data_IF_446544170253
#
_entry.id   IF_446544170253
#
_cell.length_a   1.000
_cell.length_b   1.000
_cell.length_c   1.000
_cell.angle_alpha   90.00
_cell.angle_beta   90.00
_cell.angle_gamma   90.00
#
_symmetry.space_group_name_H-M   'P 1'
#
loop_
_entity.id
_entity.type
_entity.pdbx_description
1 polymer ?
#
# COMPACT_ATOMS: atom_id res chain seq x y z
N UNK A 1 54.50 -19.86 -75.08
CA UNK A 1 54.35 -19.21 -73.55
C UNK A 1 53.35 -19.00 -73.40
N UNK A 2 51.93 -19.99 -72.68
CA UNK A 2 50.84 -19.62 -71.93
C UNK A 2 50.43 -18.66 -70.97
N UNK A 3 49.83 -17.49 -70.88
CA UNK A 3 49.17 -16.42 -70.14
C UNK A 3 48.45 -17.01 -69.20
N UNK A 4 48.61 -17.07 -68.08
CA UNK A 4 47.81 -17.41 -67.01
C UNK A 4 46.74 -16.20 -66.46
N UNK A 5 45.24 -16.49 -66.83
CA UNK A 5 44.16 -16.00 -66.66
C UNK A 5 43.83 -16.09 -65.00
N UNK A 6 43.81 -15.03 -63.82
CA UNK A 6 43.81 -15.30 -62.76
C UNK A 6 42.20 -15.11 -62.27
N UNK A 7 41.57 -16.01 -62.17
CA UNK A 7 39.79 -15.79 -62.00
C UNK A 7 39.49 -15.42 -60.38
N UNK A 8 39.65 -14.19 -59.66
CA UNK A 8 38.86 -13.93 -58.50
C UNK A 8 37.35 -14.30 -58.41
N UNK A 9 37.35 -15.18 -57.86
CA UNK A 9 35.75 -15.68 -57.48
C UNK A 9 35.57 -14.79 -56.12
N UNK A 10 34.33 -13.65 -56.28
CA UNK A 10 34.12 -12.77 -55.07
C UNK A 10 33.15 -13.52 -54.28
N UNK A 11 33.46 -13.91 -53.12
CA UNK A 11 32.30 -14.53 -52.58
C UNK A 11 31.38 -14.26 -51.59
N UNK A 12 30.26 -13.42 -52.11
CA UNK A 12 29.11 -12.90 -51.25
C UNK A 12 28.84 -13.68 -50.14
N UNK A 13 28.89 -13.13 -48.68
CA UNK A 13 29.22 -13.39 -47.66
C UNK A 13 27.70 -12.86 -47.40
N UNK A 14 26.45 -13.43 -47.47
CA UNK A 14 25.44 -12.93 -47.33
C UNK A 14 25.31 -13.09 -45.31
N UNK A 15 25.22 -11.65 -45.13
CA UNK A 15 24.50 -11.63 -43.36
C UNK A 15 23.33 -11.90 -43.49
N UNK A 16 22.50 -12.89 -43.15
CA UNK A 16 21.51 -13.16 -42.50
C UNK A 16 21.35 -12.23 -41.23
N UNK A 17 20.77 -10.97 -41.00
CA UNK A 17 20.26 -10.38 -40.39
C UNK A 17 19.12 -11.19 -39.73
N UNK A 18 19.17 -12.22 -38.98
CA UNK A 18 18.32 -12.99 -37.93
C UNK A 18 17.36 -11.75 -36.83
N UNK A 19 16.27 -11.03 -37.86
CA UNK A 19 15.31 -10.10 -37.06
C UNK A 19 14.87 -11.27 -35.82
N UNK A 20 15.53 -10.88 -34.41
CA UNK A 20 14.74 -11.60 -33.64
C UNK A 20 13.56 -11.22 -33.66
N UNK A 21 12.63 -12.48 -33.79
CA UNK A 21 10.62 -12.11 -34.06
C UNK A 21 10.60 -12.49 -32.62
N UNK A 22 10.37 -10.84 -32.29
CA UNK A 22 9.58 -10.88 -30.45
C UNK A 22 8.13 -11.37 -30.74
N UNK A 23 8.11 -12.35 -30.36
CA UNK A 23 6.70 -13.04 -30.70
C UNK A 23 6.50 -12.79 -29.34
N UNK A 24 5.10 -12.41 -29.10
CA UNK A 24 4.26 -11.80 -28.16
C UNK A 24 4.51 -13.26 -27.03
N UNK A 25 4.93 -13.10 -25.66
CA UNK A 25 4.96 -14.13 -24.76
C UNK A 25 3.85 -14.65 -24.78
N UNK A 26 2.79 -13.81 -24.67
CA UNK A 26 1.18 -14.08 -24.00
C UNK A 26 0.52 -13.93 -25.12
N UNK A 27 0.13 -15.01 -25.60
CA UNK A 27 -0.83 -15.40 -26.94
C UNK A 27 -2.53 -15.65 -26.28
N UNK A 28 -2.39 -15.91 -25.17
CA UNK A 28 -3.70 -16.53 -24.05
C UNK A 28 -3.54 -16.29 -22.61
N UNK A 29 -4.49 -16.10 -21.76
CA UNK A 29 -4.53 -16.17 -20.55
C UNK A 29 -4.04 -17.49 -20.16
N UNK A 30 -2.90 -17.17 -18.94
CA UNK A 30 -2.49 -18.60 -18.10
C UNK A 30 -3.73 -19.44 -17.49
N UNK A 31 -3.70 -20.66 -17.22
CA UNK A 31 -4.58 -21.40 -16.53
C UNK A 31 -4.75 -20.88 -15.20
N UNK A 32 -6.18 -20.39 -14.53
CA UNK A 32 -6.41 -19.57 -13.65
C UNK A 32 -6.17 -18.60 -13.77
N UNK A 33 -5.51 -17.69 -14.48
CA UNK A 33 -5.09 -16.43 -13.91
C UNK A 33 -6.61 -15.11 -14.05
N UNK A 34 -7.79 -15.26 -14.48
CA UNK A 34 -8.68 -14.86 -14.02
C UNK A 34 -8.78 -15.01 -11.97
N UNK A 35 -8.26 -16.06 -11.52
CA UNK A 35 -8.48 -16.49 -10.00
C UNK A 35 -7.67 -15.67 -9.09
N UNK A 36 -7.33 -14.24 -9.51
CA UNK A 36 -6.48 -13.60 -8.57
C UNK A 36 -5.63 -13.77 -7.33
N UNK A 37 -7.00 -14.40 -6.40
CA UNK A 37 -6.54 -15.08 -5.48
C UNK A 37 -6.97 -16.38 -5.42
N UNK A 38 -6.54 -17.05 -5.61
CA UNK A 38 -6.90 -18.44 -5.96
C UNK A 38 -8.41 -18.95 -5.57
N UNK A 39 -8.93 -19.93 -5.15
CA UNK A 39 -10.02 -20.86 -4.30
C UNK A 39 -11.00 -19.54 -3.59
N UNK A 40 -10.03 -18.44 -3.75
CA UNK A 40 -10.42 -17.06 -2.28
C UNK A 40 -11.21 -16.11 -3.20
N UNK A 41 -11.23 -16.34 -4.53
CA UNK A 41 -11.32 -15.16 -5.23
C UNK A 41 -13.58 -15.02 -5.74
N UNK A 42 -13.44 -13.98 -5.88
CA UNK A 42 -15.27 -13.71 -5.86
C UNK A 42 -15.34 -13.04 -7.45
N UNK A 43 -16.68 -13.42 -7.97
CA UNK A 43 -16.89 -12.98 -9.13
C UNK A 43 -17.67 -11.93 -9.01
N UNK A 44 -17.13 -10.30 -8.42
CA UNK A 44 -17.87 -9.67 -8.26
C UNK A 44 -17.23 -8.10 -8.78
N UNK A 45 -18.03 -7.26 -9.18
CA UNK A 45 -16.78 -6.20 -10.12
C UNK A 45 -17.84 -5.05 -9.96
N UNK A 46 -18.78 -4.53 -9.01
CA UNK A 46 -19.90 -3.37 -8.37
C UNK A 46 -19.39 -2.68 -7.56
N UNK A 47 -20.01 -1.63 -7.07
CA UNK A 47 -19.20 -0.95 -5.85
C UNK A 47 -18.92 -1.80 -4.52
N UNK A 48 -19.17 -2.61 -4.37
CA UNK A 48 -18.96 -3.80 -3.11
C UNK A 48 -18.32 -5.25 -3.63
N UNK A 49 -17.36 -4.99 -4.62
CA UNK A 49 -16.43 -5.67 -5.05
C UNK A 49 -15.40 -6.25 -3.84
N UNK A 50 -14.87 -5.38 -2.98
CA UNK A 50 -13.88 -5.36 -2.42
C UNK A 50 -14.55 -5.54 -0.95
N UNK A 51 -16.11 -5.68 -0.56
CA UNK A 51 -16.36 -6.27 0.70
C UNK A 51 -16.87 -7.44 0.77
N UNK A 52 -16.64 -8.41 0.32
CA UNK A 52 -17.40 -9.85 0.42
C UNK A 52 -15.47 -10.75 0.77
N UNK A 53 -16.53 -11.63 1.74
CA UNK A 53 -15.42 -12.90 2.62
C UNK A 53 -15.33 -13.36 1.19
N UNK A 54 -14.12 -14.06 1.40
CA UNK A 54 -13.57 -15.21 0.66
C UNK A 54 -14.30 -16.51 0.27
N UNK A 55 -14.74 -16.83 -1.35
CA UNK A 55 -15.50 -17.55 -1.53
C UNK A 55 -15.53 -18.71 -1.47
N UNK A 56 -14.67 -19.32 -1.01
CA UNK A 56 -14.08 -21.03 -0.17
C UNK A 56 -14.33 -20.46 1.46
N UNK A 57 -15.18 -19.30 1.97
CA UNK A 57 -14.90 -19.05 3.59
C UNK A 57 -16.06 -19.79 3.95
N UNK A 58 -16.32 -21.13 4.37
CA UNK A 58 -17.06 -21.94 5.20
C UNK A 58 -18.59 -21.09 5.63
N UNK A 59 -19.76 -21.60 5.61
CA UNK A 59 -21.41 -20.45 5.95
C UNK A 59 -20.88 -20.96 7.63
N UNK A 60 -20.60 -21.69 7.88
CA UNK A 60 -20.07 -21.57 9.40
C UNK A 60 -19.47 -20.53 10.20
N UNK A 61 -18.21 -19.87 9.33
CA UNK A 61 -17.55 -18.81 9.67
C UNK A 61 -18.05 -17.66 9.22
N UNK A 62 -19.07 -17.44 8.57
CA UNK A 62 -19.70 -16.17 8.13
C UNK A 62 -20.11 -15.31 8.86
N UNK A 63 -21.10 -15.60 9.97
CA UNK A 63 -21.08 -14.57 11.43
C UNK A 63 -19.91 -14.29 11.83
N UNK A 64 -18.74 -14.67 12.20
CA UNK A 64 -17.09 -14.50 12.67
C UNK A 64 -17.53 -12.91 11.89
N UNK A 65 -16.95 -12.92 10.46
CA UNK A 65 -16.39 -12.01 9.22
C UNK A 65 -17.89 -11.18 9.02
N UNK A 66 -19.03 -11.37 9.44
CA UNK A 66 -19.94 -9.96 9.24
C UNK A 66 -19.99 -9.08 10.52
N UNK A 67 -19.27 -9.96 11.53
CA UNK A 67 -19.25 -9.16 13.31
C UNK A 67 -17.77 -8.32 13.03
N UNK A 68 -17.05 -8.85 12.75
CA UNK A 68 -15.72 -8.58 12.57
C UNK A 68 -15.77 -7.19 11.57
N UNK A 69 -16.91 -7.04 10.28
CA UNK A 69 -17.18 -6.43 9.67
C UNK A 69 -17.80 -5.04 10.15
N UNK A 70 -19.16 -5.24 11.14
CA UNK A 70 -19.55 -4.51 11.91
C UNK A 70 -18.87 -3.59 12.98
N UNK A 71 -17.68 -4.02 13.51
CA UNK A 71 -17.05 -3.52 13.99
C UNK A 71 -16.11 -2.37 13.46
N UNK A 72 -15.69 -2.78 12.04
CA UNK A 72 -14.67 -2.50 11.17
C UNK A 72 -15.67 -0.86 10.87
N UNK A 73 -16.92 -1.30 10.46
CA UNK A 73 -17.97 -0.21 9.99
C UNK A 73 -18.21 0.58 11.01
N UNK A 74 -18.84 0.27 11.78
CA UNK A 74 -19.32 1.46 12.75
C UNK A 74 -18.68 2.27 13.51
N UNK A 75 -19.25 3.33 13.70
CA UNK A 75 -18.44 4.80 14.45
C UNK A 75 -18.53 3.85 15.93
N UNK A 76 -17.03 4.67 16.80
CA UNK A 76 -16.77 4.23 17.80
C UNK A 76 -17.24 5.60 18.61
N UNK A 77 -17.48 6.36 19.62
CA UNK A 77 -17.85 7.05 20.57
C UNK A 77 -17.19 7.71 21.80
N UNK A 78 -17.30 8.73 21.91
CA UNK A 78 -16.43 9.44 23.38
C UNK A 78 -16.87 8.55 24.48
N UNK A 79 -15.78 8.01 25.48
CA UNK A 79 -16.53 7.68 26.92
C UNK A 79 -16.58 8.82 27.93
N UNK A 80 -17.62 8.59 28.37
CA UNK A 80 -18.37 7.58 29.01
C UNK A 80 -19.68 7.00 28.04
N UNK A 81 -20.20 6.04 27.52
CA UNK A 81 -21.14 5.62 27.01
C UNK A 81 -21.97 4.71 27.19
N UNK A 82 -23.62 4.47 27.05
CA UNK A 82 -24.11 3.54 26.78
C UNK A 82 -23.86 2.50 26.47
N UNK A 83 -23.09 2.52 24.82
CA UNK A 83 -22.45 1.63 24.25
C UNK A 83 -20.90 1.43 24.37
N UNK A 84 -21.17 0.84 25.40
CA UNK A 84 -19.57 0.35 26.27
C UNK A 84 -19.55 -0.75 25.60
N UNK A 85 -19.25 -1.00 24.52
CA UNK A 85 -18.68 -2.21 23.07
C UNK A 85 -18.15 -1.74 22.35
N UNK A 86 -18.07 0.22 21.94
CA UNK A 86 -17.69 0.73 20.76
C UNK A 86 -17.53 2.26 21.66
N UNK A 87 -17.35 2.32 22.70
CA UNK A 87 -16.77 3.94 23.45
C UNK A 87 -15.49 3.68 23.65
N UNK A 88 -14.87 4.56 23.97
CA UNK A 88 -13.05 5.32 24.67
C UNK A 88 -12.64 5.48 22.53
N UNK A 89 -13.47 6.47 22.38
CA UNK A 89 -12.67 7.00 20.95
C UNK A 89 -11.66 8.22 21.63
N UNK A 90 -10.89 7.89 21.34
CA UNK A 90 -9.33 8.61 21.69
C UNK A 90 -9.48 10.11 22.14
N UNK A 91 -8.52 11.06 23.06
CA UNK A 91 -9.09 12.17 22.72
C UNK A 91 -8.21 12.60 21.64
N UNK A 92 -7.19 12.43 20.72
CA UNK A 92 -7.01 12.79 19.96
C UNK A 92 -7.31 11.80 18.50
N UNK A 93 -7.70 11.99 16.84
CA UNK A 93 -7.71 10.48 16.46
C UNK A 93 -7.95 11.22 15.09
N UNK A 94 -7.66 10.59 14.09
CA UNK A 94 -8.05 10.88 12.63
C UNK A 94 -9.40 10.41 11.75
N UNK A 95 -9.77 9.46 12.68
CA UNK A 95 -11.36 9.05 12.39
C UNK A 95 -11.94 8.40 13.63
N UNK A 96 -13.64 7.84 13.32
CA UNK A 96 -14.26 7.24 14.25
C UNK A 96 -14.15 5.78 13.82
N UNK A 97 -14.20 5.11 12.35
CA UNK A 97 -14.74 4.38 11.88
C UNK A 97 -13.60 3.72 11.29
N UNK A 98 -12.90 2.63 11.16
CA UNK A 98 -11.84 2.00 10.07
C UNK A 98 -12.69 2.12 8.68
N UNK A 99 -13.98 2.11 7.99
CA UNK A 99 -14.39 2.23 6.79
C UNK A 99 -14.56 3.85 6.72
N UNK A 100 -14.46 4.47 7.59
CA UNK A 100 -14.60 6.21 6.93
C UNK A 100 -12.98 6.59 5.80
N UNK A 101 -11.94 5.93 6.44
CA UNK A 101 -10.55 5.62 5.48
C UNK A 101 -10.76 4.91 4.28
N UNK A 102 -11.19 3.56 4.79
CA UNK A 102 -11.02 2.05 3.48
C UNK A 102 -12.83 2.26 3.36
N UNK A 103 -13.03 3.35 2.44
CA UNK A 103 -14.59 3.37 1.70
C UNK A 103 -15.00 1.89 1.08
N UNK A 104 -15.90 1.79 1.67
CA UNK A 104 -15.93 -0.15 0.64
C UNK A 104 -14.70 -0.67 0.85
N UNK A 105 -14.11 -0.75 1.68
CA UNK A 105 -12.51 -1.80 1.81
C UNK A 105 -12.07 -1.54 0.63
N UNK A 106 -12.10 -0.39 0.17
CA UNK A 106 -11.38 0.37 -0.90
C UNK A 106 -10.35 1.19 -0.12
N UNK A 107 -9.82 2.16 -1.32
CA UNK A 107 -8.43 2.84 -1.21
C UNK A 107 -9.21 4.17 -1.20
N UNK A 108 -8.42 5.12 0.41
CA UNK A 108 -8.50 6.57 0.47
C UNK A 108 -7.65 7.54 -0.42
N UNK A 109 -7.94 8.84 -0.52
CA UNK A 109 -7.71 9.84 -1.56
C UNK A 109 -7.13 10.99 -0.15
N UNK A 110 -6.61 11.80 -0.66
CA UNK A 110 -6.19 13.37 -0.30
C UNK A 110 -7.39 13.94 -0.05
N UNK A 111 -7.21 15.29 0.99
CA UNK A 111 -8.72 16.02 1.41
C UNK A 111 -8.88 16.83 0.05
N UNK A 112 -9.94 17.41 -0.03
CA UNK A 112 -10.42 18.83 -0.95
C UNK A 112 -9.97 19.62 -0.16
N UNK A 113 -9.96 21.18 -1.29
CA UNK A 113 -9.30 21.93 -0.60
C UNK A 113 -9.67 22.65 0.93
N UNK A 114 -11.16 22.50 0.65
CA UNK A 114 -12.20 23.31 1.55
C UNK A 114 -12.22 22.06 2.69
N UNK A 115 -11.69 20.73 2.62
CA UNK A 115 -11.95 19.80 3.51
C UNK A 115 -11.31 20.32 5.06
N UNK A 116 -11.86 20.33 6.33
CA UNK A 116 -11.75 20.32 7.54
C UNK A 116 -10.60 19.46 7.83
N UNK A 117 -11.01 17.96 7.62
CA UNK A 117 -10.09 17.28 7.80
C UNK A 117 -9.68 16.34 6.83
N UNK A 118 -8.55 15.45 7.22
CA UNK A 118 -8.14 14.39 5.62
C UNK A 118 -8.61 12.99 5.57
N UNK A 119 -9.70 13.01 6.98
CA UNK A 119 -9.88 11.78 7.02
C UNK A 119 -9.39 10.33 6.15
N UNK A 120 -9.13 10.33 4.99
CA UNK A 120 -8.31 9.16 4.52
C UNK A 120 -7.23 9.15 4.27
N UNK A 121 -6.73 10.12 4.40
CA UNK A 121 -4.75 10.86 4.64
C UNK A 121 -4.25 10.78 5.65
N UNK A 122 -3.54 10.00 6.22
CA UNK A 122 -2.84 10.17 7.43
C UNK A 122 -1.49 10.98 6.81
N UNK A 123 -1.08 11.63 7.91
CA UNK A 123 0.57 12.37 7.59
C UNK A 123 1.29 11.67 8.83
N UNK A 124 1.99 10.74 8.87
CA UNK A 124 3.49 10.27 9.43
C UNK A 124 3.80 11.31 10.28
N UNK A 125 5.08 11.56 11.04
CA UNK A 125 5.67 12.27 11.84
C UNK A 125 6.67 11.60 12.09
N UNK A 126 8.13 12.13 12.04
CA UNK A 126 9.35 11.86 12.98
C UNK A 126 10.16 12.62 12.87
N UNK A 127 11.42 13.06 13.65
CA UNK A 127 12.16 13.88 13.27
C UNK A 127 13.49 12.85 13.07
N UNK A 128 14.44 13.48 12.42
CA UNK A 128 15.73 12.38 12.01
C UNK A 128 16.12 11.43 12.99
N UNK A 129 16.92 10.41 12.38
CA UNK A 129 17.47 9.34 13.60
C UNK A 129 18.95 9.93 14.62
N UNK A 130 18.59 9.64 15.33
CA UNK A 130 19.99 10.06 16.77
C UNK A 130 20.14 8.73 17.17
N UNK A 131 21.29 8.39 17.71
CA UNK A 131 22.24 7.45 17.92
C UNK A 131 21.45 7.31 19.54
N UNK A 132 21.27 8.19 20.12
CA UNK A 132 20.68 8.38 21.79
C UNK A 132 19.27 7.81 22.07
N UNK A 133 18.59 7.67 20.42
CA UNK A 133 17.28 6.80 20.55
C UNK A 133 17.15 5.54 20.16
N UNK A 134 18.38 4.71 20.01
CA UNK A 134 18.43 3.56 19.27
C UNK A 134 17.57 2.28 19.72
N UNK A 135 17.18 2.16 20.70
CA UNK A 135 16.69 1.50 21.11
C UNK A 135 14.61 1.24 21.27
N UNK A 136 14.42 2.87 20.97
CA UNK A 136 13.25 3.63 20.19
C UNK A 136 13.15 3.32 18.68
N UNK A 137 14.38 3.75 18.09
CA UNK A 137 14.60 3.11 16.54
C UNK A 137 14.00 1.74 16.25
N UNK A 138 15.00 1.24 16.90
CA UNK A 138 14.50 -0.57 16.58
C UNK A 138 12.91 -0.98 16.92
N UNK A 139 12.34 -0.43 18.17
CA UNK A 139 11.13 -0.73 18.54
C UNK A 139 9.47 -0.15 17.60
N UNK A 140 10.10 0.91 17.18
CA UNK A 140 9.03 2.62 16.38
C UNK A 140 9.55 2.38 15.42
N UNK A 141 10.38 2.06 14.84
CA UNK A 141 11.20 2.41 13.64
C UNK A 141 11.39 3.89 12.80
N UNK A 142 11.42 4.51 14.26
CA UNK A 142 11.10 6.02 13.93
C UNK A 142 11.83 6.86 15.33
N UNK A 143 11.93 8.08 15.41
CA UNK A 143 12.17 9.19 16.91
C UNK A 143 11.13 9.93 16.59
N UNK A 144 9.93 9.84 16.92
CA UNK A 144 8.49 10.58 17.09
C UNK A 144 8.86 12.23 17.05
N UNK A 145 8.26 13.04 16.63
CA UNK A 145 8.16 14.30 16.51
C UNK A 145 7.56 14.57 17.83
N UNK A 146 8.71 15.25 19.05
CA UNK A 146 8.40 15.60 20.26
C UNK A 146 6.65 16.22 20.98
N UNK A 147 6.79 16.87 20.00
CA UNK A 147 5.22 17.71 20.72
C UNK A 147 4.17 16.87 19.84
N UNK A 148 4.12 16.35 18.52
CA UNK A 148 2.80 16.09 17.85
C UNK A 148 2.66 14.27 18.30
N UNK A 149 4.09 13.41 18.47
CA UNK A 149 4.08 12.08 18.13
C UNK A 149 4.33 11.37 16.63
N UNK A 150 4.14 10.73 16.43
CA UNK A 150 4.69 9.65 15.28
C UNK A 150 3.81 10.33 14.11
N UNK A 151 2.31 10.53 14.39
CA UNK A 151 0.96 10.62 13.39
C UNK A 151 0.70 12.12 13.45
N UNK A 152 0.14 12.82 12.61
CA UNK A 152 -0.99 14.05 13.10
C UNK A 152 -2.05 13.43 13.37
N UNK A 153 -2.65 13.98 14.59
CA UNK A 153 -4.17 13.69 14.60
C UNK A 153 -5.35 14.91 14.41
N UNK A 154 -5.79 14.98 13.67
CA UNK A 154 -6.27 16.35 12.99
C UNK A 154 -7.81 16.54 13.44
N UNK A 155 -8.65 15.68 14.68
CA UNK A 155 -10.15 15.72 15.17
C UNK A 155 -9.18 15.24 16.63
N UNK A 156 -10.35 15.71 17.03
CA UNK A 156 -10.26 15.80 18.88
C UNK A 156 -11.77 15.35 19.36
N UNK A 157 -11.66 15.00 21.00
CA UNK A 157 -13.11 14.71 21.78
C UNK A 157 -13.50 16.11 21.91
N UNK A 158 -14.28 17.20 22.49
CA UNK A 158 -14.61 18.18 23.40
C UNK A 158 -13.69 18.48 24.42
N UNK A 159 -13.23 19.90 24.84
CA UNK A 159 -11.89 20.15 25.52
C UNK A 159 -11.00 19.66 25.33
N UNK A 160 -10.41 18.97 24.06
CA UNK A 160 -8.54 18.86 23.53
C UNK A 160 -8.88 19.83 22.49
N UNK A 161 -7.44 19.74 21.85
CA UNK A 161 -7.44 20.56 20.94
C UNK A 161 -6.93 19.77 19.81
N UNK A 162 -7.10 19.42 18.43
CA UNK A 162 -6.98 18.65 17.72
C UNK A 162 -5.39 19.31 17.06
N UNK A 163 -4.25 18.82 16.40
CA UNK A 163 -3.10 18.59 16.68
C UNK A 163 -2.57 19.68 15.42
N UNK A 164 -3.64 19.68 14.62
CA UNK A 164 -3.29 20.92 13.41
C UNK A 164 -4.24 20.32 12.12
N UNK A 165 -4.14 20.61 11.03
CA UNK A 165 -4.89 20.40 9.88
C UNK A 165 -3.81 20.48 8.55
N UNK A 166 -4.54 19.44 7.71
CA UNK A 166 -3.90 19.05 6.77
C UNK A 166 -4.17 19.82 5.28
N UNK A 167 -3.65 20.33 4.25
CA UNK A 167 -3.87 20.90 3.13
C UNK A 167 -2.90 20.56 2.04
N UNK A 168 -3.10 20.12 0.92
CA UNK A 168 -2.57 19.68 -0.14
C UNK A 168 -2.78 20.62 -1.33
N UNK A 169 -1.58 20.97 -1.55
CA UNK A 169 -1.38 22.12 -3.16
C UNK A 169 -0.52 21.18 -3.94
N UNK A 170 -0.63 21.44 -5.06
CA UNK A 170 -0.30 20.55 -5.76
C UNK A 170 0.89 21.66 -7.04
N UNK A 171 1.59 21.69 -7.65
CA UNK A 171 2.35 22.01 -8.83
C UNK A 171 2.33 21.36 -9.90
N UNK A 172 2.27 21.87 -11.05
CA UNK A 172 2.04 21.52 -12.34
C UNK A 172 3.49 20.54 -13.01
N UNK A 173 3.67 19.41 -13.31
CA UNK A 173 4.94 19.10 -13.43
C UNK A 173 4.95 18.43 -15.27
N UNK A 174 5.12 18.47 -16.27
CA UNK A 174 4.64 18.16 -17.45
C UNK A 174 5.77 17.09 -17.85
N UNK A 175 5.20 16.01 -18.40
CA UNK A 175 6.11 14.70 -18.63
C UNK A 175 5.87 14.93 -20.02
N UNK A 176 6.60 14.22 -21.22
CA UNK A 176 6.16 14.14 -22.88
C UNK A 176 6.55 12.69 -23.01
N UNK A 177 5.91 12.02 -23.68
CA UNK A 177 6.39 10.68 -24.31
C UNK A 177 6.89 11.37 -25.89
N UNK A 178 7.69 10.21 -26.38
CA UNK A 178 8.30 10.03 -27.35
C UNK A 178 7.36 10.89 -28.54
N UNK A 179 5.86 10.06 -28.87
CA UNK A 179 5.12 10.70 -30.20
C UNK A 179 5.23 12.13 -29.65
N UNK A 180 5.16 12.81 -28.66
CA UNK A 180 4.74 13.93 -28.64
C UNK A 180 3.93 14.43 -27.77
N UNK A 181 2.96 13.33 -27.31
CA UNK A 181 1.74 13.12 -26.25
C UNK A 181 2.37 14.02 -25.16
N UNK A 182 1.95 14.97 -24.44
CA UNK A 182 2.12 15.86 -22.84
C UNK A 182 1.48 15.78 -22.11
N UNK A 183 1.64 14.69 -20.86
CA UNK A 183 1.20 14.85 -19.71
C UNK A 183 1.54 16.07 -18.53
N UNK A 184 0.47 16.71 -17.90
CA UNK A 184 0.64 17.37 -16.98
C UNK A 184 0.66 16.18 -15.67
N UNK A 185 2.06 16.07 -14.55
CA UNK A 185 1.85 15.18 -13.54
C UNK A 185 0.76 16.72 -12.42
N UNK A 186 0.96 16.19 -11.51
CA UNK A 186 1.00 17.17 -9.93
C UNK A 186 2.05 16.87 -9.04
N UNK A 187 2.58 17.48 -8.98
CA UNK A 187 3.62 17.51 -7.47
C UNK A 187 2.83 17.73 -6.19
N UNK A 188 2.60 17.63 -5.33
CA UNK A 188 2.00 17.46 -3.92
C UNK A 188 2.88 18.30 -3.02
N UNK A 189 2.76 19.71 -2.60
CA UNK A 189 2.70 20.55 -1.42
C UNK A 189 1.78 20.32 -0.45
N UNK A 190 2.56 19.59 0.95
CA UNK A 190 2.02 19.56 1.92
C UNK A 190 2.31 20.73 2.77
N UNK A 191 0.99 20.93 3.46
CA UNK A 191 0.96 21.99 4.42
C UNK A 191 0.68 21.83 5.51
N UNK A 192 0.87 22.15 7.24
CA UNK A 192 0.20 21.63 8.17
C UNK A 192 0.40 22.93 9.02
N UNK A 193 -1.51 23.44 9.11
CA UNK A 193 -1.75 24.51 9.85
C UNK A 193 -2.25 24.49 11.19
N UNK A 194 -2.67 25.40 12.04
CA UNK A 194 -3.34 25.62 12.95
C UNK A 194 -2.81 24.37 13.94
N UNK A 195 -1.41 24.67 13.86
CA UNK A 195 -1.14 24.16 15.28
C UNK A 195 -1.35 24.09 16.46
N UNK A 196 -2.61 22.76 17.60
CA UNK A 196 -2.74 22.94 18.51
C UNK A 196 -1.92 23.57 20.21
N UNK A 197 -0.36 22.71 19.70
CA UNK A 197 0.71 22.57 20.79
C UNK A 197 1.72 22.92 20.65
N UNK A 198 1.74 24.42 20.09
CA UNK A 198 3.09 24.82 19.16
C UNK A 198 3.83 24.62 18.46
N UNK A 199 4.82 25.12 18.26
CA UNK A 199 5.51 24.73 17.01
C UNK A 199 6.18 23.41 16.56
N UNK A 200 6.25 22.72 15.72
CA UNK A 200 6.90 21.19 15.74
C UNK A 200 8.16 21.73 15.61
N UNK A 201 8.95 20.94 15.49
CA UNK A 201 10.38 20.51 16.05
C UNK A 201 11.28 21.00 14.21
N UNK A 202 11.87 21.61 14.35
CA UNK A 202 12.55 22.49 13.02
C UNK A 202 13.08 21.46 11.44
N UNK A 203 13.41 20.18 12.43
CA UNK A 203 13.97 19.12 11.23
C UNK A 203 12.48 18.09 11.06
N UNK A 204 11.61 18.53 11.48
CA UNK A 204 10.61 17.37 11.41
C UNK A 204 9.69 17.00 9.67
N UNK A 205 9.63 15.43 9.73
CA UNK A 205 9.38 14.57 8.59
C UNK A 205 8.31 14.60 8.67
N UNK A 206 7.53 14.61 7.13
CA UNK A 206 6.09 14.82 7.15
C UNK A 206 6.21 13.58 5.69
N UNK A 207 5.65 12.02 6.05
CA UNK A 207 4.47 11.51 4.94
C UNK A 207 3.49 11.35 4.87
N UNK A 208 2.78 12.20 3.55
CA UNK A 208 1.11 11.75 3.76
C UNK A 208 1.18 10.77 2.60
N UNK A 209 0.17 9.62 3.30
CA UNK A 209 -0.31 8.49 3.20
C UNK A 209 -1.69 7.95 3.12
N UNK A 210 -1.89 7.86 1.99
CA UNK A 210 -3.69 7.51 1.73
C UNK A 210 -4.16 5.88 2.10
N UNK A 211 -5.02 5.79 2.83
CA UNK A 211 -5.35 4.63 3.07
C UNK A 211 -5.17 3.25 2.16
N UNK A 212 -4.74 2.37 2.01
CA UNK A 212 -4.75 1.42 1.00
C UNK A 212 -5.94 0.18 1.10
N UNK A 213 -6.34 -0.12 -0.42
CA UNK A 213 -7.66 -1.31 -0.11
C UNK A 213 -6.99 -1.66 0.48
N UNK A 214 -7.84 -3.26 1.40
CA UNK A 214 -7.91 -3.65 1.93
C UNK A 214 -8.17 -5.37 1.61
N UNK A 215 -8.57 -5.96 0.41
CA UNK A 215 -8.37 -6.82 -0.38
C UNK A 215 -7.30 -7.84 -0.40
N UNK A 216 -7.67 -9.29 -0.03
CA UNK A 216 -6.67 -10.42 -0.24
C UNK A 216 -5.37 -10.04 0.93
N UNK A 217 -5.53 -8.95 1.90
CA UNK A 217 -4.59 -8.99 2.80
C UNK A 217 -3.74 -10.26 3.66
N UNK A 218 -5.21 -11.29 3.76
CA UNK A 218 -4.64 -12.66 4.70
C UNK A 218 -3.90 -13.35 3.80
N UNK A 219 -4.36 -12.97 2.66
CA UNK A 219 -3.39 -14.13 1.26
C UNK A 219 -1.83 -13.31 1.42
N UNK A 220 -1.63 -12.10 1.26
CA UNK A 220 -0.69 -11.46 1.20
C UNK A 220 0.32 -11.96 2.85
N UNK A 221 -0.20 -11.97 4.18
CA UNK A 221 0.16 -12.44 5.21
C UNK A 221 0.34 -14.51 5.32
N UNK A 222 0.32 -15.09 4.23
CA UNK A 222 0.44 -16.39 4.44
C UNK A 222 1.19 -16.70 2.66
N UNK A 223 1.92 -15.57 2.67
CA UNK A 223 3.26 -15.74 1.74
C UNK A 223 4.17 -16.27 2.51
N UNK A 224 4.67 -17.41 2.14
CA UNK A 224 6.17 -17.88 2.89
C UNK A 224 7.37 -16.64 2.91
N UNK A 225 7.72 -16.83 3.60
CA UNK A 225 8.98 -15.10 4.01
C UNK A 225 10.07 -15.66 2.90
N UNK A 226 10.72 -16.86 2.86
CA UNK A 226 11.60 -17.12 1.90
C UNK A 226 11.07 -17.20 0.12
N UNK A 227 9.21 -17.22 -0.14
CA UNK A 227 8.73 -16.77 -1.02
C UNK A 227 9.65 -15.05 -1.63
N UNK A 228 9.52 -14.04 -0.41
CA UNK A 228 9.16 -13.05 -0.73
C UNK A 228 10.77 -12.40 -0.49
N UNK A 229 11.64 -13.14 0.04
CA UNK A 229 13.04 -12.99 -0.16
C UNK A 229 13.97 -13.42 -1.21
N UNK A 230 13.22 -14.40 -1.94
CA UNK A 230 13.85 -15.29 -3.00
C UNK A 230 13.79 -13.92 -4.14
N UNK A 231 12.73 -12.54 -3.98
CA UNK A 231 12.78 -11.94 -4.82
C UNK A 231 14.04 -10.78 -4.57
N UNK A 232 14.79 -10.59 -2.85
CA UNK A 232 15.16 -9.55 -2.39
C UNK A 232 17.21 -9.70 -3.74
N UNK A 233 17.33 -8.72 -3.93
CA UNK A 233 18.76 -8.41 -4.52
C UNK A 233 19.72 -7.35 -3.92
N UNK A 234 21.00 -7.86 -3.88
CA UNK A 234 21.72 -7.26 -3.47
C UNK A 234 21.54 -5.73 -4.09
N UNK A 235 21.66 -4.66 -3.60
CA UNK A 235 22.00 -3.45 -4.66
C UNK A 235 23.02 -3.51 -5.07
N UNK A 236 22.93 -2.75 -6.49
CA UNK A 236 23.67 -2.83 -7.75
C UNK A 236 23.70 -1.24 -8.66
N UNK A 237 24.70 -0.65 -8.96
CA UNK A 237 24.60 0.73 -9.48
C UNK A 237 23.44 0.96 -10.19
N UNK A 238 22.95 -0.20 -11.10
CA UNK A 238 22.31 -0.24 -12.22
C UNK A 238 21.17 -1.63 -12.20
N UNK A 239 20.84 -2.33 -10.76
CA UNK A 239 19.80 -3.21 -11.18
C UNK A 239 18.71 -2.88 -9.88
N UNK A 240 17.67 -3.41 -10.18
CA UNK A 240 16.35 -3.66 -9.19
C UNK A 240 16.71 -4.66 -8.33
N UNK A 241 17.08 -3.87 -7.04
CA UNK A 241 17.01 -4.77 -6.08
C UNK A 241 16.23 -4.66 -4.95
N UNK A 242 15.66 -4.52 -4.83
CA UNK A 242 13.87 -5.31 -3.77
C UNK A 242 14.81 -5.34 -2.20
N UNK A 243 14.56 -5.11 -1.28
CA UNK A 243 15.11 -4.83 -0.33
C UNK A 243 13.69 -5.35 1.40
N UNK A 244 14.00 -6.37 1.78
CA UNK A 244 13.24 -6.50 2.79
C UNK A 244 13.09 -5.53 4.21
N UNK A 245 12.04 -4.92 4.43
CA UNK A 245 11.94 -4.10 5.88
C UNK A 245 11.63 -5.00 7.08
N UNK A 246 13.12 -4.87 7.64
CA UNK A 246 13.28 -5.62 9.51
C UNK A 246 12.54 -4.87 10.23
N UNK A 247 11.36 -5.46 10.63
CA UNK A 247 10.77 -4.07 11.61
C UNK A 247 10.45 -5.01 13.08
N UNK A 248 9.87 -4.56 14.07
CA UNK A 248 9.48 -5.05 15.49
C UNK A 248 8.27 -5.70 15.42
N UNK A 249 8.21 -7.03 16.01
CA UNK A 249 6.85 -7.31 16.49
C UNK A 249 6.52 -7.20 17.59
N UNK A 250 5.45 -6.32 17.90
CA UNK A 250 5.33 -6.17 19.48
C UNK A 250 5.15 -7.22 20.44
N UNK A 251 4.01 -8.33 20.21
CA UNK A 251 3.78 -10.04 20.72
C UNK A 251 4.91 -10.51 20.82
N UNK A 252 6.05 -10.90 19.58
CA UNK A 252 6.83 -11.39 19.75
C UNK A 252 8.16 -11.26 20.38
N UNK A 253 8.05 -9.71 20.42
CA UNK A 253 9.58 -8.93 21.11
C UNK A 253 10.62 -9.35 20.40
N UNK A 254 10.44 -9.20 19.08
CA UNK A 254 12.20 -9.57 18.01
C UNK A 254 11.93 -8.74 16.72
N UNK A 255 13.04 -8.84 16.04
CA UNK A 255 12.57 -8.32 14.86
C UNK A 255 12.57 -9.03 13.40
N UNK A 256 11.49 -9.33 12.96
CA UNK A 256 10.78 -9.72 11.97
C UNK A 256 10.66 -9.16 10.30
N UNK A 257 10.32 -10.17 9.10
CA UNK A 257 10.21 -9.38 8.17
C UNK A 257 8.84 -8.36 8.12
N UNK A 258 8.98 -7.60 7.48
CA UNK A 258 7.99 -6.27 7.42
C UNK A 258 6.81 -6.75 6.32
N UNK A 259 5.45 -6.62 6.04
CA UNK A 259 4.68 -6.77 5.17
C UNK A 259 3.70 -5.58 5.04
N UNK A 260 3.27 -5.12 5.66
CA UNK A 260 2.22 -4.25 5.59
C UNK A 260 2.55 -2.69 5.31
N UNK A 261 1.25 -1.68 5.10
CA UNK A 261 1.80 -0.55 5.04
C UNK A 261 2.67 0.20 4.11
N UNK A 262 2.48 1.47 3.61
CA UNK A 262 3.72 1.39 2.67
C UNK A 262 4.57 1.49 2.40
N UNK A 263 5.54 1.33 3.15
CA UNK A 263 6.97 1.11 3.73
C UNK A 263 6.98 -0.14 4.49
N UNK A 264 6.22 -1.22 4.09
CA UNK A 264 6.43 -2.46 4.89
C UNK A 264 6.65 -2.39 6.61
N UNK A 265 6.29 -1.49 7.05
CA UNK A 265 6.48 -1.14 8.38
C UNK A 265 5.45 -2.16 9.71
N UNK A 266 4.91 -3.49 9.41
CA UNK A 266 3.93 -3.69 9.76
C UNK A 266 4.34 -5.37 9.28
N UNK A 267 4.65 -6.19 10.47
CA UNK A 267 4.90 -8.05 10.12
C UNK A 267 3.62 -8.71 10.10
N UNK A 268 2.66 -7.76 10.53
CA UNK A 268 1.42 -8.69 10.22
C UNK A 268 -0.03 -8.12 10.83
N UNK A 269 -1.30 -8.55 10.25
CA UNK A 269 -2.32 -7.97 10.19
C UNK A 269 -2.63 -7.94 11.56
N UNK A 270 -2.61 -8.29 12.17
CA UNK A 270 -2.85 -8.05 14.15
C UNK A 270 -2.17 -6.91 14.90
N UNK A 271 -1.26 -6.58 14.40
CA UNK A 271 -0.07 -5.37 14.55
C UNK A 271 -0.44 -4.53 13.78
N UNK A 272 -1.27 -4.50 12.93
CA UNK A 272 -1.10 -3.62 11.65
C UNK A 272 -2.89 -3.12 12.54
N UNK A 273 -3.39 -3.58 12.82
CA UNK A 273 -4.90 -3.67 12.70
C UNK A 273 -4.74 -2.69 14.65
N UNK A 274 -4.23 -3.49 15.38
CA UNK A 274 -3.54 -2.86 16.80
C UNK A 274 -3.29 -1.05 16.59
N UNK A 275 -2.46 -0.45 15.26
CA UNK A 275 -1.66 0.47 15.31
C UNK A 275 -2.55 1.41 14.65
N UNK A 276 -3.32 0.71 14.47
CA UNK A 276 -4.84 1.52 13.21
C UNK A 276 -6.09 1.89 14.60
N UNK A 277 -6.05 1.20 15.47
CA UNK A 277 -7.09 1.15 16.31
C UNK A 277 -6.28 2.41 17.47
N UNK A 278 -4.90 2.22 18.20
CA UNK A 278 -4.38 3.34 18.54
C UNK A 278 -4.14 4.57 18.16
N UNK A 279 -3.37 4.92 17.02
CA UNK A 279 -3.13 5.88 16.03
C UNK A 279 -4.01 6.84 15.46
N UNK A 280 -4.91 5.59 14.23
CA UNK A 280 -5.99 6.71 13.99
C UNK A 280 -7.67 6.84 14.87
N UNK A 281 -8.02 6.30 15.86
CA UNK A 281 -8.58 6.20 16.71
C UNK A 281 -8.65 6.44 18.07
N UNK A 282 -7.04 6.19 18.92
CA UNK A 282 -6.84 6.78 19.64
C UNK A 282 -7.53 5.90 20.63
N UNK A 283 -7.38 4.45 20.80
CA UNK A 283 -8.36 3.58 21.26
C UNK A 283 -7.06 2.75 21.49
N UNK A 284 -7.25 2.21 23.09
CA UNK A 284 -6.26 1.39 23.67
C UNK A 284 -6.65 -0.27 23.62
N UNK A 285 -5.72 -0.94 23.20
CA UNK A 285 -5.50 -2.63 23.67
C UNK A 285 -4.65 -3.42 24.41
N UNK A 286 -4.55 -4.59 24.79
CA UNK A 286 -3.47 -5.28 24.91
C UNK A 286 -2.41 -4.90 25.15
N UNK A 287 -1.88 -4.81 23.28
CA UNK A 287 -0.54 -4.44 23.01
C UNK A 287 -0.32 -3.27 23.00
N UNK A 288 -1.18 -2.56 23.17
CA UNK A 288 -1.02 -0.85 23.02
C UNK A 288 -2.10 -0.33 24.39
N UNK A 289 -1.66 -0.22 25.51
CA UNK A 289 -2.43 -0.04 26.61
C UNK A 289 -2.53 1.50 27.19
N UNK A 290 -1.94 2.60 26.13
CA UNK A 290 -1.60 4.09 26.47
C UNK A 290 -2.15 4.61 25.16
N UNK A 291 -3.02 5.94 25.17
CA UNK A 291 -3.31 6.69 24.39
C UNK A 291 -1.84 7.50 24.03
N UNK A 292 -2.05 7.88 22.35
CA UNK A 292 -0.54 8.52 21.85
C UNK A 292 -0.73 9.69 21.82
N UNK A 293 -1.13 10.20 23.26
CA UNK A 293 -0.67 11.37 23.51
C UNK A 293 0.31 11.67 23.86
N UNK A 294 1.41 12.94 23.84
CA UNK A 294 2.98 13.79 24.17
C UNK A 294 2.47 13.79 25.31
N UNK A 295 3.95 14.44 25.91
CA UNK A 295 3.92 15.10 27.00
C UNK A 295 3.52 16.51 27.13
N UNK A 296 3.40 17.33 25.65
CA UNK A 296 3.08 18.83 25.34
C UNK A 296 1.57 18.72 25.51
N UNK A 297 0.65 17.33 25.37
CA UNK A 297 -0.51 17.49 25.14
C UNK A 297 -1.37 16.77 26.31
N UNK A 298 -1.39 17.51 27.55
CA UNK A 298 -1.80 17.77 29.26
C UNK A 298 -3.19 17.46 29.19
N UNK A 299 -4.21 18.53 28.04
CA UNK A 299 -5.39 17.78 27.99
C UNK A 299 -5.71 16.79 27.49
N UNK A 300 -4.95 15.84 26.41
CA UNK A 300 -5.57 14.92 26.24
C UNK A 300 -4.84 13.48 27.35
N UNK A 301 -3.63 13.55 28.06
CA UNK A 301 -3.19 12.64 29.02
C UNK A 301 -4.37 13.06 30.14
N UNK A 302 -5.05 14.07 30.61
CA UNK A 302 -6.41 14.15 31.49
C UNK A 302 -7.68 13.56 30.70
N UNK A 303 -7.50 13.62 29.18
CA UNK A 303 -9.16 12.74 29.10
C UNK A 303 -9.89 11.53 29.27
N UNK A 304 -11.24 11.84 29.87
CA UNK A 304 -11.77 10.27 30.13
C UNK A 304 -11.53 9.16 28.84
N UNK A 305 -10.98 7.97 29.53
CA UNK A 305 -10.84 6.97 28.62
C UNK A 305 -11.99 5.90 28.58
N UNK A 306 -11.80 5.27 27.90
CA UNK A 306 -13.35 4.39 27.87
C UNK A 306 -12.36 2.56 28.92
N UNK A 307 -11.54 2.51 29.06
CA UNK A 307 -11.35 1.35 29.89
C UNK A 307 -11.62 0.87 30.93
N UNK A 308 -12.61 -0.27 30.54
CA UNK A 308 -13.30 -1.10 31.98
C UNK A 308 -12.45 -1.05 33.43
N UNK A 309 -12.99 -1.13 34.33
CA UNK A 309 -12.88 -1.25 35.64
C UNK A 309 -11.21 -1.90 36.18
N UNK A 310 -11.35 -2.85 35.76
CA UNK A 310 -10.06 -3.73 36.00
C UNK A 310 -9.27 -3.57 35.20
N UNK A 311 -9.09 -2.53 34.23
CA UNK A 311 -8.06 -2.18 33.19
C UNK A 311 -8.06 -3.05 31.98
N UNK A 312 -9.12 -3.38 31.67
CA UNK A 312 -9.53 -3.96 30.31
C UNK A 312 -9.46 -2.80 29.27
N UNK A 313 -8.71 -2.60 28.28
CA UNK A 313 -8.72 -1.72 27.32
C UNK A 313 -9.73 -2.15 26.54
N UNK A 314 -10.20 -0.32 25.73
CA UNK A 314 -11.29 -0.43 24.74
C UNK A 314 -11.69 -1.18 24.03
N UNK A 315 -10.37 -1.83 23.41
CA UNK A 315 -10.58 -2.55 22.28
C UNK A 315 -10.52 -4.25 22.60
N UNK A 316 -11.42 -5.14 23.22
CA UNK A 316 -11.13 -6.12 24.05
C UNK A 316 -10.76 -7.05 22.77
N UNK A 317 -9.80 -8.25 23.22
CA UNK A 317 -9.48 -9.26 22.53
C UNK A 317 -10.07 -10.04 21.59
N UNK A 318 -11.13 -10.05 21.71
CA UNK A 318 -12.52 -10.66 20.97
C UNK A 318 -13.05 -9.51 19.89
N UNK A 319 -12.72 -8.70 20.19
CA UNK A 319 -12.96 -7.45 19.06
C UNK A 319 -11.81 -7.56 18.11
N UNK A 320 -10.63 -7.35 18.54
CA UNK A 320 -9.45 -7.54 17.96
C UNK A 320 -9.57 -9.10 16.68
N UNK A 321 -9.99 -10.10 17.42
CA UNK A 321 -9.76 -11.57 17.10
C UNK A 321 -10.81 -10.73 15.40
N UNK A 322 -12.14 -10.64 16.13
CA UNK A 322 -12.98 -10.31 14.94
C UNK A 322 -12.41 -9.61 13.77
N UNK A 323 -12.29 -8.30 13.96
CA UNK A 323 -12.00 -7.63 13.10
C UNK A 323 -10.40 -8.10 12.73
N UNK A 324 -9.47 -9.10 13.42
CA UNK A 324 -8.49 -9.88 12.47
C UNK A 324 -8.88 -10.56 11.54
N UNK A 325 -9.74 -11.04 11.65
CA UNK A 325 -10.86 -12.30 11.28
C UNK A 325 -11.54 -11.67 9.96
N UNK A 326 -12.62 -10.84 9.84
CA UNK A 326 -12.37 -9.65 8.95
C UNK A 326 -11.28 -9.31 7.79
N UNK A 327 -10.73 -8.29 8.02
CA UNK A 327 -9.16 -8.27 7.77
C UNK A 327 -8.50 -9.58 6.80
N UNK A 328 -8.23 -10.12 7.30
CA UNK A 328 -7.77 -11.83 6.71
C UNK A 328 -8.79 -11.93 5.96
N UNK A 329 -10.20 -12.06 5.47
CA UNK A 329 -10.99 -13.26 4.73
C UNK A 329 -11.54 -12.22 3.92
N UNK A 330 -11.25 -10.85 3.48
CA UNK A 330 -11.54 -10.00 2.39
C UNK A 330 -10.91 -10.80 1.47
N UNK A 331 -12.03 -10.92 0.24
CA UNK A 331 -11.62 -11.76 -1.40
C UNK A 331 -11.18 -10.57 -1.79
N UNK A 332 -10.22 -11.02 -2.86
CA UNK A 332 -10.17 -10.92 -4.13
C UNK A 332 -10.63 -10.63 -5.17
N UNK A 333 -11.13 -9.70 -5.84
CA UNK A 333 -12.13 -9.74 -6.85
C UNK A 333 -11.49 -10.68 -8.55
N UNK A 334 -12.33 -11.32 -8.79
CA UNK A 334 -11.55 -11.82 -10.27
C UNK A 334 -11.17 -10.52 -11.14
N UNK A 335 -10.09 -10.92 -11.88
CA UNK A 335 -9.54 -10.34 -12.78
C UNK A 335 -10.49 -10.13 -14.35
N UNK A 336 -10.99 -9.48 -15.01
CA UNK A 336 -11.32 -9.17 -15.97
C UNK A 336 -10.84 -9.33 -16.89
N UNK A 337 -11.70 -9.71 -18.42
CA UNK A 337 -11.12 -9.96 -20.08
C UNK A 337 -9.70 -10.28 -19.80
N UNK A 338 -9.31 -11.03 -19.09
CA UNK A 338 -8.15 -12.01 -19.60
C UNK A 338 -8.07 -12.05 -20.51
N UNK A 339 -8.57 -13.22 -21.28
CA UNK A 339 -8.25 -13.66 -23.19
C UNK A 339 -8.56 -12.29 -23.56
N UNK A 340 -9.27 -10.98 -23.51
CA UNK A 340 -9.24 -10.13 -24.29
C UNK A 340 -7.77 -9.72 -25.35
N UNK A 341 -7.62 -9.97 -26.29
CA UNK A 341 -6.54 -9.20 -27.27
C UNK A 341 -5.53 -8.30 -26.71
N UNK A 342 -6.65 -7.16 -26.46
CA UNK A 342 -5.64 -6.08 -25.70
C UNK A 342 -5.21 -5.89 -24.33
N UNK A 343 -5.59 -6.79 -23.65
CA UNK A 343 -5.29 -7.33 -22.24
C UNK A 343 -4.45 -7.95 -22.47
N UNK A 344 -4.26 -9.02 -23.62
CA UNK A 344 -2.87 -9.71 -23.69
C UNK A 344 -2.08 -8.93 -24.42
N UNK A 345 -1.87 -7.98 -25.15
CA UNK A 345 -1.05 -6.91 -25.68
C UNK A 345 -0.34 -6.32 -24.63
N UNK A 346 -1.44 -5.23 -23.54
CA UNK A 346 -0.88 -4.74 -22.44
C UNK A 346 -0.13 -5.28 -21.35
N UNK A 347 -0.35 -6.83 -21.41
CA UNK A 347 0.38 -7.95 -20.39
C UNK A 347 1.97 -8.13 -21.27
N UNK A 348 1.77 -8.22 -22.47
CA UNK A 348 2.81 -8.34 -22.98
C UNK A 348 3.89 -7.12 -23.11
N UNK A 349 3.62 -5.92 -22.76
CA UNK A 349 4.10 -4.75 -22.59
C UNK A 349 4.44 -4.17 -21.64
N UNK A 350 3.41 -5.18 -20.31
CA UNK A 350 4.12 -4.61 -19.17
C UNK A 350 5.12 -5.36 -18.43
N UNK A 351 5.56 -6.79 -19.76
CA UNK A 351 6.79 -7.35 -19.28
C UNK A 351 7.79 -6.83 -19.79
N UNK A 352 7.08 -6.29 -21.29
CA UNK A 352 8.87 -6.04 -22.26
C UNK A 352 9.05 -4.86 -21.37
N UNK A 353 8.37 -3.49 -20.63
CA UNK A 353 8.42 -2.40 -19.78
C UNK A 353 9.81 -3.05 -18.42
N UNK A 354 9.51 -4.10 -18.21
CA UNK A 354 10.66 -4.65 -16.74
C UNK A 354 9.54 -4.35 -15.75
N UNK A 355 8.34 -4.13 -15.61
CA UNK A 355 7.35 -4.02 -14.36
C UNK A 355 7.28 -5.19 -13.54
N UNK A 356 7.14 -6.02 -13.84
CA UNK A 356 7.20 -7.68 -13.33
C UNK A 356 8.66 -7.63 -12.56
N UNK A 357 9.49 -6.85 -12.62
CA UNK A 357 10.56 -6.95 -11.85
C UNK A 357 10.13 -6.58 -10.58
N UNK A 358 9.32 -5.96 -10.11
CA UNK A 358 8.80 -5.46 -8.43
C UNK A 358 7.11 -5.78 -8.47
N UNK A 359 6.42 -5.79 -9.50
CA UNK A 359 5.17 -6.32 -10.09
C UNK A 359 5.13 -7.97 -9.85
N UNK A 360 6.05 -8.80 -8.94
CA UNK A 360 6.11 -10.14 -9.08
C UNK A 360 4.32 -10.96 -9.31
N UNK A 361 4.60 -11.42 -10.34
CA UNK A 361 2.72 -11.52 -10.81
C UNK A 361 2.21 -12.50 -9.71
N UNK A 362 3.10 -14.04 -9.46
CA UNK A 362 2.30 -14.47 -8.36
C UNK A 362 3.44 -14.81 -7.41
N UNK A 363 2.15 -15.74 -6.30
CA UNK A 363 3.07 -16.98 -5.03
C UNK A 363 2.60 -18.12 -4.89
N UNK A 364 2.96 -18.51 -4.27
CA UNK A 364 1.83 -19.55 -3.56
C UNK A 364 1.90 -19.62 -2.12
N UNK A 365 0.66 -19.48 -1.53
CA UNK A 365 0.70 -19.32 0.28
C UNK A 365 1.15 -20.61 0.87
N UNK A 366 1.57 -20.26 2.23
CA UNK A 366 1.74 -21.50 3.10
C UNK A 366 0.74 -22.54 3.13
N UNK A 367 0.89 -23.84 3.88
CA UNK A 367 0.13 -24.78 3.87
C UNK A 367 -0.43 -24.36 5.35
N UNK A 368 0.36 -24.08 6.17
CA UNK A 368 0.03 -23.71 7.75
C UNK A 368 -0.28 -22.37 7.27
N UNK A 369 -1.12 -21.62 6.47
CA UNK A 369 -1.77 -20.06 6.74
C UNK A 369 -2.73 -20.00 8.11
N UNK A 370 -2.41 -18.82 8.94
CA UNK A 370 -3.31 -18.48 9.65
C UNK A 370 -4.96 -19.19 9.62
N UNK A 371 -5.49 -19.05 8.67
CA UNK A 371 -6.71 -18.84 7.96
C UNK A 371 -6.51 -20.45 7.16
N UNK A 372 -7.36 -21.70 7.24
CA UNK A 372 -7.19 -22.96 6.61
C UNK A 372 -7.79 -22.32 4.81
N UNK A 373 -8.91 -21.27 4.81
CA UNK A 373 -9.03 -20.94 3.51
C UNK A 373 -7.91 -20.64 2.77
N UNK A 374 -7.42 -19.69 3.45
CA UNK A 374 -5.91 -18.94 2.85
C UNK A 374 -4.75 -19.72 2.69
N UNK A 375 -5.00 -21.29 2.84
CA UNK A 375 -3.86 -21.87 2.50
C UNK A 375 -3.65 -22.49 1.04
N UNK A 376 -2.45 -22.99 1.11
CA UNK A 376 -2.11 -23.35 -0.71
C UNK A 376 -2.55 -22.87 -1.83
N UNK A 377 -3.26 -21.84 -1.90
CA UNK A 377 -3.88 -20.80 -2.51
C UNK A 377 -2.58 -20.07 -4.13
N UNK A 378 -2.55 -20.20 -4.88
CA UNK A 378 -1.90 -19.78 -6.17
C UNK A 378 -2.32 -18.27 -6.06
N UNK A 379 -1.67 -17.35 -6.01
CA UNK A 379 -2.28 -15.98 -5.83
C UNK A 379 -1.62 -15.19 -6.65
N UNK A 380 -1.93 -14.07 -7.59
CA UNK A 380 -1.19 -12.90 -8.46
C UNK A 380 -1.54 -11.70 -7.84
N UNK A 381 -1.04 -11.16 -6.77
CA UNK A 381 -0.80 -9.73 -6.52
C UNK A 381 -0.28 -8.92 -7.54
N UNK A 382 0.80 -9.59 -8.25
CA UNK A 382 1.76 -8.66 -8.84
C UNK A 382 2.12 -7.52 -7.56
N UNK A 383 3.01 -8.10 -7.05
CA UNK A 383 3.71 -7.32 -5.69
C UNK A 383 5.11 -8.43 -5.34
N UNK A 384 6.24 -7.88 -5.14
CA UNK A 384 6.90 -8.80 -4.39
C UNK A 384 7.36 -8.34 -2.84
N UNK A 385 6.59 -7.21 -2.34
CA UNK A 385 6.21 -7.00 -1.23
C UNK A 385 7.79 -6.40 -0.65
N UNK A 386 8.73 -6.17 -1.21
CA UNK A 386 9.90 -5.78 -0.99
C UNK A 386 10.22 -4.12 -1.31
N UNK A 387 10.85 -2.97 -0.62
CA UNK A 387 10.99 -2.08 -0.43
C UNK A 387 12.25 -2.04 -2.37
N UNK A 388 11.39 -0.96 -2.67
CA UNK A 388 12.80 0.00 -3.42
C UNK A 388 12.64 1.30 -3.50
N UNK A 389 14.30 1.59 -4.07
CA UNK A 389 14.02 2.96 -3.71
C UNK A 389 13.16 3.66 -5.17
N UNK A 390 12.07 4.66 -5.16
CA UNK A 390 11.85 4.88 -6.31
C UNK A 390 11.85 6.60 -6.40
N UNK A 391 13.11 6.92 -6.04
CA UNK A 391 13.98 8.34 -6.22
C UNK A 391 13.02 9.27 -5.81
N UNK A 392 14.22 10.19 -6.02
CA UNK A 392 13.47 12.10 -5.50
C UNK A 392 11.77 11.71 -5.64
N UNK A 393 11.61 11.93 -6.55
CA UNK A 393 10.03 12.06 -7.34
C UNK A 393 8.84 11.89 -6.42
N UNK A 394 9.21 10.45 -5.50
CA UNK A 394 8.42 10.30 -4.77
C UNK A 394 8.79 10.24 -3.07
N UNK A 395 10.27 10.79 -3.10
CA UNK A 395 10.74 10.65 -1.31
C UNK A 395 9.68 11.55 -0.40
N UNK A 396 9.32 11.08 0.61
CA UNK A 396 9.21 11.70 1.89
C UNK A 396 10.00 12.53 2.52
N UNK A 397 11.56 12.14 2.46
CA UNK A 397 12.91 12.05 3.28
C UNK A 397 11.97 11.33 4.84
N UNK A 398 11.32 10.62 5.30
CA UNK A 398 11.44 10.07 6.31
C UNK A 398 11.23 8.64 6.41
N UNK A 399 12.41 8.02 7.39
CA UNK A 399 12.81 6.85 7.42
C UNK A 399 11.92 6.00 7.97
N UNK A 400 12.01 4.57 7.97
CA UNK A 400 10.68 3.99 9.15
C UNK A 400 11.33 2.35 8.51
N UNK A 401 11.78 2.12 10.22
CA UNK A 401 12.96 0.65 10.23
C UNK A 401 14.18 0.97 9.22
N UNK A 402 13.99 0.27 8.44
CA UNK A 402 15.13 -0.49 7.71
C UNK A 402 14.87 0.69 5.88
N UNK A 403 13.55 1.00 5.88
CA UNK A 403 13.22 1.80 4.98
C UNK A 403 13.62 3.46 5.01
N UNK A 404 14.18 3.97 3.76
CA UNK A 404 14.94 5.10 3.48
C UNK A 404 13.72 6.24 3.26
N UNK A 405 14.03 7.69 3.27
CA UNK A 405 12.88 8.38 2.93
C UNK A 405 12.12 8.14 1.44
N UNK A 406 13.47 7.40 0.38
CA UNK A 406 13.38 7.21 -0.94
C UNK A 406 12.79 5.83 -1.12
N UNK A 407 12.54 5.33 0.09
CA UNK A 407 11.78 3.22 -0.23
C UNK A 407 10.21 3.41 0.15
N UNK A 408 9.69 3.21 -0.86
CA UNK A 408 8.54 1.92 -0.50
C UNK A 408 8.04 0.61 -1.43
N UNK A 409 7.28 -0.09 -0.69
CA UNK A 409 6.62 -1.15 -0.64
C UNK A 409 5.69 -1.16 -2.13
N UNK A 410 6.61 -1.91 -2.69
CA UNK A 410 5.83 -2.76 -3.91
C UNK A 410 4.15 -2.61 -3.78
N UNK A 411 3.15 -1.78 -3.98
CA UNK A 411 1.76 -2.42 -3.95
C UNK A 411 1.52 -3.26 -4.85
N UNK A 412 0.44 -4.17 -4.24
CA UNK A 412 -0.35 -5.33 -4.83
C UNK A 412 -1.11 -4.37 -5.91
N UNK A 413 -1.54 -4.85 -7.15
CA UNK A 413 -2.07 -4.39 -8.28
C UNK A 413 -3.38 -4.75 -8.40
N UNK A 414 -3.85 -6.10 -7.47
CA UNK A 414 -5.09 -6.70 -7.35
C UNK A 414 -6.15 -5.64 -7.45
N UNK A 415 -7.67 -5.74 -8.06
CA UNK A 415 -8.48 -4.81 -8.02
C UNK A 415 -7.95 -3.58 -8.64
N UNK A 416 -6.90 -2.82 -8.50
CA UNK A 416 -6.38 -1.54 -9.31
C UNK A 416 -7.91 -0.96 -9.63
N UNK A 417 -8.09 -2.23 -10.99
CA UNK A 417 -9.09 -1.20 -11.64
C UNK A 417 -10.31 -1.49 -11.50
N UNK A 418 -10.48 -1.46 -10.50
CA UNK A 418 -12.23 -1.20 -9.72
C UNK A 418 -12.16 0.05 -8.92
N UNK A 419 -11.21 0.45 -8.62
CA UNK A 419 -10.69 1.94 -7.55
C UNK A 419 -12.22 2.27 -8.20
N UNK A 420 -11.47 3.36 -9.40
CA UNK A 420 -13.41 3.76 -9.50
C UNK A 420 -14.51 3.88 -8.74
N UNK A 421 -14.96 2.55 -9.51
CA UNK A 421 -16.15 1.54 -8.84
C UNK A 421 -16.40 1.67 -7.44
N UNK A 422 -15.24 1.21 -6.51
CA UNK A 422 -15.64 0.89 -5.59
C UNK A 422 -15.25 2.32 -4.53
N UNK A 423 -13.99 3.22 -4.61
CA UNK A 423 -13.78 4.21 -3.95
C UNK A 423 -14.04 5.34 -4.76
N UNK A 424 -14.68 5.51 -5.73
CA UNK A 424 -15.48 7.01 -6.25
C UNK A 424 -14.34 7.38 -6.84
N UNK A 425 -13.82 7.15 -6.49
CA UNK A 425 -12.21 8.16 -7.33
C UNK A 425 -11.22 7.47 -8.11
N UNK A 426 -9.91 7.97 -8.95
CA UNK A 426 -8.98 7.16 -9.60
C UNK A 426 -7.59 7.85 -9.06
N UNK A 427 -7.82 8.08 -7.63
CA UNK A 427 -6.13 8.80 -7.15
C UNK A 427 -5.50 7.65 -6.56
N UNK A 428 -4.19 7.72 -7.28
CA UNK A 428 -3.05 6.48 -6.74
C UNK A 428 -1.39 6.65 -6.40
N UNK A 429 -0.79 5.87 -5.64
CA UNK A 429 0.29 6.10 -5.12
C UNK A 429 0.03 6.31 -3.58
N UNK A 430 1.01 6.20 -2.86
CA UNK A 430 0.90 6.53 -1.33
C UNK A 430 0.17 7.52 -1.13
N UNK A 431 0.24 8.85 -1.47
CA UNK A 431 -0.34 9.94 -1.12
C UNK A 431 -1.28 10.17 -1.91
N UNK A 432 -2.02 9.43 -3.41
CA UNK A 432 -3.10 9.67 -4.31
C UNK A 432 -2.60 11.04 -4.91
N UNK A 433 -1.47 11.63 -5.58
CA UNK A 433 -1.23 12.62 -6.83
C UNK A 433 -1.37 12.30 -7.41
N UNK A 434 -1.13 10.73 -8.37
CA UNK A 434 -1.58 10.47 -9.31
C UNK A 434 -3.31 10.44 -9.56
N UNK A 435 -3.83 10.96 -10.60
CA UNK A 435 -4.95 10.76 -11.05
C UNK A 435 -5.81 10.01 -11.84
N UNK A 436 -4.94 8.77 -12.29
CA UNK A 436 -5.36 7.86 -13.71
C UNK A 436 -3.87 7.17 -13.12
N UNK A 437 -4.19 6.10 -14.04
CA UNK A 437 -2.81 4.91 -13.82
C UNK A 437 -2.11 5.25 -14.35
N UNK A 438 -1.82 5.98 -15.71
CA UNK A 438 -0.92 6.43 -16.49
C UNK A 438 -0.13 7.54 -15.65
N UNK A 439 -0.60 8.22 -14.95
CA UNK A 439 0.40 9.13 -14.30
C UNK A 439 1.11 8.14 -12.92
N UNK A 440 0.34 7.41 -12.32
CA UNK A 440 1.15 6.42 -11.23
C UNK A 440 2.20 6.03 -12.34
N UNK A 441 2.32 5.59 -13.23
CA UNK A 441 3.29 4.85 -13.81
C UNK A 441 4.21 5.70 -13.89
N UNK A 442 4.16 7.03 -14.61
CA UNK A 442 4.65 8.20 -15.14
C UNK A 442 5.65 8.73 -13.35
N UNK A 443 5.08 8.29 -12.56
CA UNK A 443 5.71 9.14 -10.85
C UNK A 443 6.88 7.83 -11.18
N UNK A 444 7.02 6.72 -11.24
CA UNK A 444 7.94 6.01 -11.30
C UNK A 444 9.36 6.28 -11.54
N UNK A 445 10.40 6.34 -10.23
CA UNK A 445 11.84 6.64 -10.46
C UNK A 445 12.47 5.70 -10.09
N UNK A 446 14.02 6.42 -9.96
CA UNK A 446 14.58 5.46 -9.21
C UNK A 446 15.11 4.10 -9.21
N UNK A 447 15.01 3.15 -8.75
CA UNK A 447 14.93 1.89 -9.33
C UNK A 447 14.37 1.49 -10.85
N UNK A 448 12.88 2.21 -10.34
CA UNK A 448 12.21 2.04 -11.63
C UNK A 448 11.90 3.01 -13.07
N UNK A 449 13.21 3.80 -12.58
CA UNK A 449 13.45 4.75 -13.32
C UNK A 449 13.11 4.04 -15.51
N UNK A 450 13.89 2.57 -15.67
CA UNK A 450 14.19 2.58 -16.73
C UNK A 450 12.79 1.64 -17.35
N UNK A 451 12.25 1.51 -16.61
CA UNK A 451 10.44 0.42 -16.39
C UNK A 451 9.47 1.33 -17.25
N UNK A 452 9.64 3.15 -16.60
CA UNK A 452 9.54 4.59 -17.18
C UNK A 452 9.87 4.70 -18.39
N UNK A 453 11.43 4.97 -18.60
CA UNK A 453 11.65 5.36 -19.99
C UNK A 453 11.06 4.46 -20.90
N UNK A 454 10.73 2.97 -20.92
CA UNK A 454 10.28 2.20 -21.74
C UNK A 454 8.98 2.47 -22.24
N UNK A 455 7.88 2.73 -20.98
CA UNK A 455 7.03 3.54 -21.35
C UNK A 455 6.52 4.81 -22.12
N UNK A 456 7.51 6.01 -21.81
CA UNK A 456 7.53 6.93 -22.52
C UNK A 456 7.63 6.55 -24.36
N UNK A 457 8.58 5.46 -24.39
CA UNK A 457 8.97 5.15 -25.60
C UNK A 457 7.38 4.54 -26.45
N UNK A 458 6.58 4.37 -25.77
CA UNK A 458 5.50 3.53 -26.09
C UNK A 458 4.23 4.61 -27.24
N UNK A 459 3.34 4.79 -28.02
CA UNK A 459 2.23 5.10 -28.86
C UNK A 459 1.07 4.94 -28.20
N UNK A 460 0.34 5.93 -28.62
CA UNK A 460 -1.13 5.58 -28.38
C UNK A 460 -1.89 4.56 -27.94
N UNK A 461 -1.36 3.71 -28.81
CA UNK A 461 -2.34 2.33 -29.09
C UNK A 461 -1.55 1.13 -28.21
N UNK A 462 -0.29 1.44 -28.05
CA UNK A 462 0.63 0.49 -26.98
C UNK A 462 0.16 1.13 -25.34
N UNK A 463 -0.10 2.77 -24.96
CA UNK A 463 -0.47 2.91 -23.86
C UNK A 463 -1.87 2.51 -23.27
N UNK A 464 -2.54 2.15 -24.46
CA UNK A 464 -4.09 2.03 -24.46
C UNK A 464 -3.86 0.75 -24.15
N UNK A 465 -3.18 -0.35 -24.35
CA UNK A 465 -3.17 -1.64 -23.98
C UNK A 465 -2.68 -1.78 -22.44
N UNK A 466 -1.78 -0.85 -22.35
CA UNK A 466 -1.13 -1.43 -21.18
C UNK A 466 -2.02 -0.80 -20.21
N UNK A 467 -2.59 0.04 -20.47
CA UNK A 467 -4.13 0.52 -19.17
C UNK A 467 -5.13 -0.59 -19.13
N UNK A 468 -5.34 -1.18 -20.65
CA UNK A 468 -6.46 -1.95 -20.69
C UNK A 468 -5.84 -3.27 -19.75
N UNK A 469 -4.93 -3.74 -19.73
CA UNK A 469 -4.05 -4.49 -19.09
C UNK A 469 -4.49 -4.42 -17.30
N UNK A 470 -3.97 -3.37 -17.15
CA UNK A 470 -3.91 -2.68 -15.21
C UNK A 470 -5.15 -2.74 -14.97
N UNK A 471 -6.57 -2.56 -16.06
CA UNK A 471 -7.60 -1.86 -15.41
C UNK A 471 -8.63 -3.60 -15.30
N UNK A 472 -7.77 -4.64 -15.84
CA UNK A 472 -7.83 -6.21 -16.08
C UNK A 472 -7.77 -6.49 -14.48
N UNK A 473 -6.71 -6.21 -13.95
CA UNK A 473 -6.52 -6.54 -12.31
C UNK A 473 -7.39 -5.85 -11.59
#
# INVERSE_FOLDING_TARGET
MPSLLLRWSALFMALSLSACDDAPRFTQAEPGEARAGGATTVNKSDRNAFSLPSANLPPTRRLDFSVGNSFFRSPWVIAPSTTTARDGLGPLFNTNACQNCHVKDGRGHPPAPDALNAVSMLVRLSIPDDPAFARLIEQAGIVPEPVYGGQLQDMAIPGVAPEGRVRVDYDPLPVRFQDGTQVELRKPKLQITDLGYGPMHPDTRFSARVAPPMIGLGLLEAIPEEAILANARPANKNAIAGRPNWVWDDALQKTVLGRFGWKAGQPNLNQQNVHAFSGDMGLTTRLRPFDDCTDAQTACKQAPNGNGPDGEPEVSDNILRLVLFYTRNLAVPARRDVDSPQVLAGKNLFFQAGCQSCHTPSFTTAADAAEPELANQVIRPYSDLLLHDMGEGLADHRTEFKASGRDWRTAPLWGIGLTETVSGHTQFLHDGRARNLMEAVLWHGGEAEGAKQQVLTFNAQQRAALLAFLNSL
#
